data_IF_719998699589
#
_entry.id   IF_719998699589
#
_cell.length_a   1.000
_cell.length_b   1.000
_cell.length_c   1.000
_cell.angle_alpha   90.00
_cell.angle_beta   90.00
_cell.angle_gamma   90.00
#
_symmetry.space_group_name_H-M   'P 1'
#
loop_
_entity.id
_entity.type
_entity.pdbx_description
1 polymer ?
#
# COMPACT_ATOMS: atom_id res chain seq x y z
N UNK A 1 -16.28 -29.43 18.67
CA UNK A 1 -16.01 -28.64 17.23
C UNK A 1 -18.04 -29.55 16.86
N UNK A 2 -19.00 -28.83 15.86
CA UNK A 2 -20.29 -29.17 16.00
C UNK A 2 -20.37 -30.35 15.36
N UNK A 3 -19.60 -30.89 14.16
CA UNK A 3 -19.74 -32.24 13.78
C UNK A 3 -19.26 -33.18 14.47
N UNK A 4 -18.16 -33.20 15.65
CA UNK A 4 -17.14 -33.99 16.70
C UNK A 4 -18.12 -34.55 17.61
N UNK A 5 -18.84 -33.19 18.03
CA UNK A 5 -20.18 -33.40 19.32
C UNK A 5 -20.99 -34.74 18.62
N UNK A 6 -21.86 -34.81 17.42
CA UNK A 6 -22.71 -35.08 16.73
C UNK A 6 -22.60 -36.76 16.54
N UNK A 7 -20.81 -36.71 16.23
CA UNK A 7 -20.21 -38.24 15.83
C UNK A 7 -19.86 -39.09 17.24
N UNK A 8 -19.14 -38.80 18.17
CA UNK A 8 -19.26 -38.69 19.66
C UNK A 8 -20.59 -39.13 20.05
N UNK A 9 -21.32 -38.54 20.24
CA UNK A 9 -22.83 -39.13 20.84
C UNK A 9 -23.38 -40.45 19.87
N UNK A 10 -23.37 -40.37 18.81
CA UNK A 10 -24.01 -41.27 17.90
C UNK A 10 -22.99 -42.50 18.12
N UNK A 11 -21.25 -42.69 18.39
CA UNK A 11 -20.71 -43.59 18.75
C UNK A 11 -20.68 -44.21 19.72
N UNK A 12 -20.99 -43.45 20.69
CA UNK A 12 -21.10 -43.74 22.36
C UNK A 12 -21.55 -44.89 22.54
N UNK A 13 -22.85 -45.92 22.01
CA UNK A 13 -23.10 -46.80 22.55
C UNK A 13 -22.09 -48.37 22.01
N UNK A 14 -21.71 -47.55 20.98
CA UNK A 14 -20.73 -48.84 20.41
C UNK A 14 -18.88 -48.34 21.51
N UNK A 15 -18.79 -47.64 22.27
CA UNK A 15 -17.51 -47.75 22.97
C UNK A 15 -16.90 -47.21 22.03
N UNK A 16 -17.07 -46.37 21.36
CA UNK A 16 -16.16 -45.60 20.09
C UNK A 16 -15.88 -44.58 20.83
N UNK A 17 -14.73 -44.03 20.76
CA UNK A 17 -14.45 -42.17 21.37
C UNK A 17 -13.56 -41.46 19.94
N UNK A 18 -14.70 -40.37 19.49
CA UNK A 18 -13.88 -39.60 17.94
C UNK A 18 -12.82 -38.37 18.70
N UNK A 19 -11.79 -38.61 18.32
CA UNK A 19 -11.05 -37.93 18.77
C UNK A 19 -10.93 -36.83 17.73
N UNK A 20 -10.78 -36.72 16.26
CA UNK A 20 -10.76 -35.66 15.46
C UNK A 20 -11.45 -35.98 14.54
N UNK A 21 -12.64 -34.74 14.03
CA UNK A 21 -12.96 -34.81 12.76
C UNK A 21 -12.46 -33.64 11.94
N UNK A 22 -11.94 -34.14 10.43
CA UNK A 22 -11.35 -32.87 9.58
C UNK A 22 -12.39 -33.39 8.33
N UNK A 23 -12.05 -32.33 7.53
CA UNK A 23 -12.93 -32.52 5.97
C UNK A 23 -12.27 -32.97 4.87
N UNK A 24 -12.27 -33.76 4.15
CA UNK A 24 -11.20 -33.98 3.89
C UNK A 24 -11.15 -33.46 2.09
N UNK A 25 -12.72 -33.39 1.66
CA UNK A 25 -13.07 -32.73 0.11
C UNK A 25 -14.34 -32.62 0.41
N UNK A 26 -14.55 -31.31 -0.66
CA UNK A 26 -15.68 -30.86 -1.19
C UNK A 26 -16.05 -31.27 -2.17
N UNK A 27 -16.92 -31.97 -3.27
CA UNK A 27 -17.06 -31.63 -4.64
C UNK A 27 -18.00 -30.46 -5.03
N UNK A 28 -17.59 -29.11 -5.31
CA UNK A 28 -18.51 -28.27 -5.70
C UNK A 28 -19.12 -28.55 -7.62
N UNK A 29 -19.65 -28.10 -7.95
CA UNK A 29 -20.39 -28.29 -9.24
C UNK A 29 -19.47 -26.99 -9.95
N UNK A 30 -18.76 -27.14 -11.48
CA UNK A 30 -18.08 -26.69 -11.81
C UNK A 30 -18.81 -25.36 -12.87
N UNK A 31 -20.00 -24.91 -12.58
CA UNK A 31 -20.48 -24.20 -12.99
C UNK A 31 -20.78 -22.79 -11.46
N UNK A 32 -20.63 -23.37 -10.21
CA UNK A 32 -20.61 -23.06 -9.11
C UNK A 32 -19.00 -22.25 -9.18
N UNK A 33 -18.29 -23.21 -9.44
CA UNK A 33 -16.81 -22.82 -9.05
C UNK A 33 -16.54 -21.84 -9.64
N UNK A 34 -16.94 -21.67 -10.92
CA UNK A 34 -16.20 -20.56 -12.02
C UNK A 34 -17.10 -19.29 -11.72
N UNK A 35 -18.40 -19.37 -11.38
CA UNK A 35 -19.47 -18.00 -10.75
C UNK A 35 -18.39 -17.56 -9.61
N UNK A 36 -18.09 -18.52 -8.67
CA UNK A 36 -17.28 -18.03 -7.19
C UNK A 36 -16.65 -17.38 -7.31
N UNK A 37 -15.47 -17.94 -8.34
CA UNK A 37 -14.21 -17.58 -8.91
C UNK A 37 -14.34 -16.15 -9.34
N UNK A 38 -14.99 -15.92 -10.07
CA UNK A 38 -15.51 -14.69 -10.57
C UNK A 38 -15.91 -13.29 -10.27
N UNK A 39 -16.81 -14.09 -8.86
CA UNK A 39 -17.12 -13.06 -8.09
C UNK A 39 -15.58 -12.73 -6.76
N UNK A 40 -15.32 -13.37 -6.44
CA UNK A 40 -14.13 -12.85 -5.68
C UNK A 40 -13.09 -12.27 -6.18
N UNK A 41 -12.66 -12.52 -7.70
CA UNK A 41 -12.23 -11.84 -8.35
C UNK A 41 -12.23 -9.88 -8.65
N UNK A 42 -13.88 -10.23 -8.75
CA UNK A 42 -14.10 -8.99 -8.84
C UNK A 42 -14.53 -8.04 -7.50
N UNK A 43 -14.46 -8.70 -6.20
CA UNK A 43 -14.63 -8.56 -5.07
C UNK A 43 -12.79 -8.14 -4.80
N UNK A 44 -12.42 -8.86 -5.08
CA UNK A 44 -10.82 -8.42 -4.91
C UNK A 44 -10.49 -7.68 -5.88
N UNK A 45 -10.56 -7.42 -7.03
CA UNK A 45 -10.37 -5.57 -7.75
C UNK A 45 -11.19 -5.05 -6.87
N UNK A 46 -12.44 -4.68 -6.68
CA UNK A 46 -12.87 -3.74 -6.10
C UNK A 46 -12.36 -3.25 -4.98
N UNK A 47 -12.00 -4.14 -3.74
CA UNK A 47 -11.61 -3.99 -2.57
C UNK A 47 -9.95 -3.12 -3.12
N UNK A 48 -9.67 -3.45 -3.79
CA UNK A 48 -7.43 -3.26 -4.27
C UNK A 48 -7.71 -1.93 -4.87
N UNK A 49 -8.95 -1.17 -5.61
CA UNK A 49 -9.06 -0.11 -5.99
C UNK A 49 -9.47 1.02 -4.46
N UNK A 50 -10.58 0.45 -3.67
CA UNK A 50 -10.47 1.18 -2.74
C UNK A 50 -9.18 1.87 -2.13
N UNK A 51 -8.91 0.70 -1.09
CA UNK A 51 -7.16 0.66 -0.68
C UNK A 51 -6.45 0.91 -1.15
N UNK A 52 -6.10 1.45 -2.70
CA UNK A 52 -5.02 2.34 -3.50
C UNK A 52 -5.21 3.77 -3.67
N UNK A 53 -7.35 3.86 -3.42
CA UNK A 53 -7.52 5.36 -3.49
C UNK A 53 -7.15 5.51 -2.13
N UNK A 54 -8.05 5.39 -1.43
CA UNK A 54 -7.51 5.73 0.03
C UNK A 54 -5.87 5.94 0.57
N UNK A 55 -5.10 4.48 0.01
CA UNK A 55 -3.75 5.03 0.25
C UNK A 55 -3.28 6.57 -0.55
N UNK A 56 -3.83 6.90 -1.40
CA UNK A 56 -3.48 7.89 -2.29
C UNK A 56 -3.70 9.07 -1.70
N UNK A 57 -4.96 8.82 -1.26
CA UNK A 57 -5.62 9.85 -0.17
C UNK A 57 -4.71 10.69 0.60
N UNK A 58 -4.47 9.04 1.97
CA UNK A 58 -3.76 9.60 2.68
C UNK A 58 -2.25 10.35 2.31
N UNK A 59 -1.75 9.60 1.44
CA UNK A 59 -0.01 10.33 1.19
C UNK A 59 -1.00 11.69 0.69
N UNK A 60 -1.73 12.08 0.01
CA UNK A 60 -2.01 13.62 -0.74
C UNK A 60 -1.62 14.32 0.84
N UNK A 61 -2.65 13.99 1.36
CA UNK A 61 -2.85 14.72 2.98
C UNK A 61 -1.50 14.99 3.87
N UNK A 62 -0.35 13.92 3.68
CA UNK A 62 0.44 13.86 4.80
C UNK A 62 1.43 15.14 4.33
N UNK A 63 1.75 14.83 2.52
CA UNK A 63 2.16 15.74 1.35
C UNK A 63 1.90 17.22 1.70
N UNK A 64 0.96 17.61 1.69
CA UNK A 64 -0.03 19.18 1.78
C UNK A 64 0.25 19.79 3.03
N UNK A 65 0.15 18.81 4.63
CA UNK A 65 0.74 19.20 6.05
C UNK A 65 2.33 19.53 5.56
N UNK A 66 3.05 18.51 5.10
CA UNK A 66 4.42 18.52 5.20
C UNK A 66 4.94 19.89 4.08
N UNK A 67 4.05 20.25 2.81
CA UNK A 67 4.09 21.35 2.06
C UNK A 67 3.86 22.88 3.17
N UNK A 68 2.85 23.07 4.00
CA UNK A 68 2.36 23.83 4.67
C UNK A 68 3.22 24.33 6.20
N UNK A 69 4.10 23.29 6.38
CA UNK A 69 5.72 23.41 7.16
C UNK A 69 6.04 23.78 6.82
N UNK A 70 6.90 23.56 5.54
CA UNK A 70 7.64 24.04 4.79
C UNK A 70 7.65 25.15 4.44
N UNK A 71 6.16 25.74 3.97
CA UNK A 71 5.81 27.47 3.94
C UNK A 71 6.69 28.02 5.06
N UNK A 72 6.38 27.74 6.22
CA UNK A 72 6.69 28.62 7.39
C UNK A 72 7.88 28.98 7.95
N UNK A 73 8.98 27.67 6.69
CA UNK A 73 10.39 28.38 6.89
C UNK A 73 10.95 28.27 5.30
N UNK A 74 11.07 29.19 4.56
CA UNK A 74 11.64 28.93 3.66
C UNK A 74 12.92 28.38 3.01
N UNK A 75 13.99 28.42 3.77
CA UNK A 75 14.93 28.15 3.81
C UNK A 75 14.68 26.33 3.89
N UNK A 76 14.18 25.72 4.26
CA UNK A 76 13.70 24.36 4.36
C UNK A 76 13.34 23.43 3.14
N UNK A 77 12.92 24.62 1.86
CA UNK A 77 12.59 24.31 0.56
C UNK A 77 13.93 24.32 -0.45
N UNK A 78 14.68 25.49 0.13
CA UNK A 78 16.15 25.30 -0.54
C UNK A 78 16.89 23.81 0.18
N UNK A 79 16.58 23.71 1.63
CA UNK A 79 17.55 22.37 1.76
C UNK A 79 16.95 21.24 1.38
N UNK A 80 15.23 21.25 0.87
CA UNK A 80 15.42 19.73 -0.02
C UNK A 80 15.36 19.84 -1.32
N UNK A 81 15.54 21.29 -1.82
CA UNK A 81 16.16 21.18 -3.44
C UNK A 81 17.39 20.60 -3.19
N UNK A 82 18.71 21.29 -2.66
CA UNK A 82 19.63 20.85 -2.25
C UNK A 82 19.48 19.24 -2.35
N UNK A 83 18.50 18.29 -1.70
CA UNK A 83 18.78 17.04 -1.43
C UNK A 83 18.84 16.59 -2.27
N UNK A 84 17.83 16.99 -3.06
CA UNK A 84 16.65 16.62 -4.62
C UNK A 84 17.98 16.41 -5.55
N UNK A 85 18.92 17.49 -6.09
CA UNK A 85 20.24 17.28 -6.21
C UNK A 85 21.18 16.42 -5.77
N UNK A 86 21.22 16.16 -4.73
CA UNK A 86 22.11 14.86 -4.43
C UNK A 86 21.79 13.72 -5.28
N UNK A 87 20.47 13.46 -4.47
CA UNK A 87 19.59 12.05 -4.95
C UNK A 87 19.71 11.98 -6.91
N UNK A 88 19.53 13.21 -7.34
CA UNK A 88 19.64 13.00 -9.34
C UNK A 88 21.42 12.37 -9.14
N UNK A 89 22.36 13.55 -8.22
CA UNK A 89 23.77 13.22 -8.99
C UNK A 89 24.36 11.80 -8.24
N UNK A 90 23.87 10.98 -7.70
CA UNK A 90 23.85 9.94 -7.34
C UNK A 90 23.53 8.69 -8.03
N UNK A 91 22.59 9.24 -8.98
CA UNK A 91 21.84 7.95 -9.67
C UNK A 91 22.36 7.50 -11.50
N UNK A 92 23.03 8.96 -11.89
CA UNK A 92 23.96 8.88 -12.82
C UNK A 92 24.74 10.54 -13.39
N UNK A 93 26.14 10.43 -13.93
CA UNK A 93 26.86 11.25 -14.07
C UNK A 93 26.46 12.09 -15.27
N UNK A 94 24.99 12.89 -15.11
CA UNK A 94 25.08 13.48 -15.94
C UNK A 94 25.14 15.32 -15.38
N UNK A 95 25.30 16.60 -16.52
CA UNK A 95 24.97 17.43 -16.55
C UNK A 95 23.35 17.90 -15.97
N UNK A 96 23.91 18.82 -14.44
CA UNK A 96 22.55 18.87 -13.47
C UNK A 96 22.48 20.04 -14.29
N UNK A 97 21.29 20.67 -15.49
CA UNK A 97 20.91 22.57 -15.39
C UNK A 97 20.23 22.71 -14.42
N UNK A 98 20.51 23.30 -13.42
CA UNK A 98 20.02 24.21 -12.22
C UNK A 98 19.68 25.87 -13.10
N UNK A 99 18.52 26.02 -12.62
CA UNK A 99 17.58 27.22 -12.84
C UNK A 99 17.96 28.23 -11.85
N UNK A 100 19.07 29.37 -11.83
CA UNK A 100 19.33 29.81 -10.55
C UNK A 100 18.65 31.18 -11.05
N UNK A 101 17.38 31.95 -10.05
CA UNK A 101 16.54 32.89 -9.48
C UNK A 101 17.69 34.08 -9.93
N UNK A 102 17.33 34.98 -10.65
CA UNK A 102 17.49 35.93 -11.72
C UNK A 102 18.07 37.10 -10.34
N UNK A 103 17.41 37.17 -9.68
CA UNK A 103 17.65 38.04 -8.67
C UNK A 103 19.04 37.55 -7.71
N UNK A 104 19.07 36.53 -7.24
CA UNK A 104 20.40 35.91 -6.99
C UNK A 104 21.91 36.00 -7.82
N UNK A 105 21.67 36.23 -9.34
CA UNK A 105 22.40 36.70 -10.33
C UNK A 105 22.54 38.60 -9.96
N UNK A 106 21.76 38.92 -9.61
CA UNK A 106 21.57 40.45 -9.72
C UNK A 106 22.55 40.69 -8.60
N UNK A 107 22.54 40.12 -7.29
CA UNK A 107 23.44 40.64 -6.45
C UNK A 107 24.77 40.04 -6.29
N UNK A 108 25.33 38.71 -7.29
CA UNK A 108 26.60 38.65 -7.55
C UNK A 108 27.21 39.38 -8.26
N UNK A 109 26.69 40.15 -9.24
CA UNK A 109 27.44 41.38 -10.45
C UNK A 109 27.00 42.73 -10.12
N UNK A 110 25.83 42.82 -8.91
CA UNK A 110 26.36 44.07 -7.93
C UNK A 110 27.46 44.23 -6.99
N UNK A 111 27.31 43.18 -6.64
CA UNK A 111 28.81 42.93 -5.54
C UNK A 111 30.28 43.21 -6.35
N UNK A 112 29.97 43.74 -7.78
CA UNK A 112 32.00 44.03 -7.87
C UNK A 112 31.95 45.54 -8.26
#
# INVERSE_FOLDING_TARGET
>A
SRLQEILDAQTDPWGIKVSLVELKHIDLPQEMQRAMAKQAEAERERRAKVIHAEGEFQASQKLAEAADVMQKQPLAIHLRFLQSLVIVSAENNATIVVPIPIDLLGRILEAK
#
